data_IF_047263371911
#
_entry.id   IF_047263371911
#
_cell.length_a   1.000
_cell.length_b   1.000
_cell.length_c   1.000
_cell.angle_alpha   90.00
_cell.angle_beta   90.00
_cell.angle_gamma   90.00
#
_symmetry.space_group_name_H-M   'P 1'
#
loop_
_entity.id
_entity.type
_entity.pdbx_description
1 polymer ?
#
# COMPACT_ATOMS: atom_id res chain seq x y z
N UNK A 1 26.67 -16.70 -1.77
CA UNK A 1 26.04 -16.60 -2.82
C UNK A 1 25.45 -15.02 -1.81
N UNK A 2 25.21 -14.02 -2.83
CA UNK A 2 24.45 -12.93 -1.81
C UNK A 2 23.14 -13.86 -1.32
N UNK A 3 23.32 -12.87 0.04
CA UNK A 3 22.35 -13.14 0.77
C UNK A 3 21.23 -12.18 0.81
N UNK A 4 20.87 -11.66 0.03
CA UNK A 4 19.65 -10.18 -0.20
C UNK A 4 19.12 -10.39 -1.72
N UNK A 5 18.11 -9.65 -1.36
CA UNK A 5 16.96 -9.75 -2.53
C UNK A 5 17.22 -7.89 -3.03
N UNK A 6 16.80 -8.28 -4.17
CA UNK A 6 16.65 -6.72 -4.74
C UNK A 6 15.28 -6.49 -5.11
N UNK A 7 14.46 -5.26 -4.89
CA UNK A 7 12.64 -4.85 -5.28
C UNK A 7 13.00 -3.53 -5.96
N UNK A 8 12.30 -2.79 -6.47
CA UNK A 8 12.14 -2.04 -7.05
C UNK A 8 10.30 -2.22 -6.95
N UNK A 9 10.03 -0.59 -6.56
CA UNK A 9 8.56 -0.14 -5.62
C UNK A 9 8.94 1.43 -6.87
N UNK A 10 8.12 1.01 -7.94
CA UNK A 10 7.82 2.17 -8.62
C UNK A 10 9.10 3.07 -9.46
N UNK A 11 10.73 2.07 -9.61
CA UNK A 11 11.52 2.35 -9.53
C UNK A 11 12.66 3.39 -8.15
N UNK A 12 12.01 2.69 -7.45
CA UNK A 12 12.33 2.96 -6.09
C UNK A 12 13.18 1.63 -5.56
N UNK A 13 14.73 1.63 -5.37
CA UNK A 13 15.43 0.62 -5.77
C UNK A 13 15.75 0.35 -4.06
N UNK A 14 15.42 -0.67 -3.68
CA UNK A 14 15.47 -1.81 -2.33
C UNK A 14 16.27 -2.63 -2.45
N UNK A 15 17.38 -3.17 -1.37
CA UNK A 15 17.82 -4.15 -1.12
C UNK A 15 17.76 -4.61 0.42
N UNK A 16 17.66 -5.76 0.84
CA UNK A 16 17.63 -6.30 2.01
C UNK A 16 17.55 -8.12 1.71
N UNK A 17 18.43 -8.45 3.09
CA UNK A 17 18.09 -9.76 3.67
C UNK A 17 17.50 -10.55 4.65
N UNK A 18 16.56 -9.58 4.82
CA UNK A 18 15.20 -9.83 5.38
C UNK A 18 14.17 -11.32 5.06
N UNK A 19 13.81 -12.03 5.17
CA UNK A 19 13.95 -13.50 5.41
C UNK A 19 12.47 -13.23 5.22
N UNK A 20 11.53 -12.42 6.10
CA UNK A 20 10.48 -12.04 6.32
C UNK A 20 9.69 -11.17 4.71
N UNK A 21 10.64 -10.58 4.14
CA UNK A 21 10.58 -9.76 3.09
C UNK A 21 10.62 -10.58 1.46
N UNK A 22 11.68 -11.70 1.53
CA UNK A 22 11.95 -12.85 0.69
C UNK A 22 10.21 -13.69 0.64
N UNK A 23 10.03 -13.86 1.81
CA UNK A 23 8.60 -14.76 1.93
C UNK A 23 7.40 -13.95 1.08
N UNK A 24 7.59 -12.86 1.67
CA UNK A 24 6.48 -11.68 1.25
C UNK A 24 6.19 -11.29 -0.10
N UNK A 25 7.99 -11.29 -1.03
CA UNK A 25 7.83 -10.94 -2.07
C UNK A 25 7.43 -12.23 -3.24
N UNK A 26 7.31 -13.45 -2.77
CA UNK A 26 7.16 -15.02 -3.28
C UNK A 26 6.01 -14.99 -3.14
N UNK A 27 5.00 -14.72 -2.10
CA UNK A 27 3.56 -14.69 -1.96
C UNK A 27 3.02 -13.77 -2.74
N UNK A 28 3.40 -12.59 -2.62
CA UNK A 28 2.95 -11.75 -3.74
C UNK A 28 3.18 -11.73 -5.22
N UNK A 29 4.38 -12.38 -5.33
CA UNK A 29 4.66 -13.13 -6.49
C UNK A 29 3.31 -13.99 -6.92
N UNK A 30 2.85 -14.91 -6.34
CA UNK A 30 1.94 -15.87 -6.97
C UNK A 30 0.76 -15.33 -6.88
N UNK A 31 0.36 -14.12 -5.98
CA UNK A 31 -1.03 -13.67 -5.89
C UNK A 31 -0.74 -12.47 -7.11
N UNK A 32 0.32 -12.43 -8.31
CA UNK A 32 0.17 -11.39 -9.60
C UNK A 32 0.02 -10.65 -9.16
N UNK A 33 0.94 -9.54 -8.07
CA UNK A 33 1.23 -8.36 -7.57
C UNK A 33 2.54 -7.80 -7.75
N UNK A 34 2.84 -9.17 -7.92
CA UNK A 34 4.72 -8.73 -7.95
C UNK A 34 5.41 -9.40 -9.35
N UNK A 35 5.99 -8.83 -10.56
CA UNK A 35 6.98 -9.37 -11.59
C UNK A 35 7.98 -9.06 -11.01
N UNK A 36 8.72 -10.91 -11.07
CA UNK A 36 9.69 -11.48 -11.35
C UNK A 36 10.66 -11.34 -12.60
N UNK A 37 11.70 -10.50 -12.51
CA UNK A 37 12.80 -10.09 -13.68
C UNK A 37 13.40 -11.71 -13.62
N UNK A 38 14.26 -11.89 -14.95
CA UNK A 38 14.75 -12.68 -15.26
C UNK A 38 15.86 -13.16 -14.26
N UNK A 39 16.48 -11.73 -13.69
CA UNK A 39 17.58 -11.74 -12.78
C UNK A 39 17.25 -12.44 -11.45
N UNK A 40 15.79 -12.64 -11.18
CA UNK A 40 15.54 -12.65 -10.02
C UNK A 40 15.14 -11.57 -8.90
N UNK A 41 14.93 -10.07 -9.69
CA UNK A 41 14.73 -8.97 -8.58
C UNK A 41 13.17 -8.66 -9.52
N UNK A 42 12.67 -8.85 -8.36
CA UNK A 42 11.08 -8.07 -7.82
C UNK A 42 10.97 -6.78 -7.95
N UNK A 43 9.60 -6.72 -8.73
CA UNK A 43 9.06 -5.25 -9.00
C UNK A 43 7.41 -5.11 -8.67
N UNK A 44 7.17 -4.17 -8.07
CA UNK A 44 6.06 -3.52 -7.09
C UNK A 44 5.87 -2.47 -8.28
N UNK A 45 4.13 -2.59 -9.25
CA UNK A 45 3.47 -0.99 -9.31
C UNK A 45 2.85 -0.42 -8.00
N UNK A 46 3.59 0.17 -6.98
CA UNK A 46 2.81 0.83 -6.11
C UNK A 46 3.57 1.57 -5.52
N UNK A 47 2.45 2.75 -4.63
CA UNK A 47 3.69 4.03 -3.59
C UNK A 47 4.94 3.37 -2.98
N UNK A 48 6.27 3.98 -2.86
CA UNK A 48 7.37 3.72 -2.36
C UNK A 48 7.34 4.35 -0.99
N UNK A 49 6.28 5.47 -0.71
CA UNK A 49 6.80 5.94 0.45
C UNK A 49 6.60 5.07 1.73
N UNK A 50 6.08 4.16 2.29
CA UNK A 50 5.55 3.45 3.35
C UNK A 50 6.50 2.32 3.16
N UNK A 51 7.37 1.54 1.62
CA UNK A 51 7.73 0.48 1.76
C UNK A 51 9.10 0.51 2.70
N UNK A 52 9.76 1.55 2.94
CA UNK A 52 10.88 1.12 3.99
C UNK A 52 10.79 1.11 5.75
N UNK A 53 9.19 1.43 5.74
CA UNK A 53 8.67 1.25 6.91
C UNK A 53 8.18 -0.42 6.80
N UNK A 54 7.67 -0.98 6.16
CA UNK A 54 7.33 -2.59 5.42
C UNK A 54 8.31 -2.96 5.92
N UNK A 55 9.89 -2.69 4.89
CA UNK A 55 11.04 -3.23 5.39
C UNK A 55 11.57 -3.05 6.77
N UNK A 56 11.15 -2.34 7.58
CA UNK A 56 11.53 -2.44 9.18
C UNK A 56 11.03 -3.23 9.67
N UNK A 57 9.65 -3.74 9.50
CA UNK A 57 8.91 -4.37 10.04
C UNK A 57 8.96 -5.68 9.58
N UNK A 58 9.52 -6.30 8.67
CA UNK A 58 9.80 -7.59 8.05
C UNK A 58 11.12 -7.72 8.51
N UNK A 59 12.05 -7.03 9.05
CA UNK A 59 13.28 -7.32 9.70
C UNK A 59 13.19 -7.33 11.29
N UNK A 60 12.23 -7.58 11.71
CA UNK A 60 11.76 -7.94 13.30
C UNK A 60 12.05 -5.75 14.19
N UNK A 61 11.67 -5.29 13.48
CA UNK A 61 11.81 -4.02 13.81
C UNK A 61 10.00 -3.52 14.17
N UNK A 62 9.72 -2.27 14.49
CA UNK A 62 8.54 -1.26 14.81
C UNK A 62 7.77 -0.97 13.78
N UNK A 63 6.34 -0.62 12.93
CA UNK A 63 6.05 -0.15 11.75
C UNK A 63 6.03 1.24 12.46
N UNK A 64 6.47 1.96 11.98
CA UNK A 64 6.52 3.61 12.89
C UNK A 64 5.86 3.83 11.88
N UNK A 65 4.48 4.80 11.49
CA UNK A 65 4.07 5.54 10.61
C UNK A 65 4.51 6.56 10.34
N UNK A 66 5.04 7.54 9.18
CA UNK A 66 5.96 8.73 9.11
C UNK A 66 4.63 9.76 9.22
N UNK A 67 4.91 10.76 9.57
CA UNK A 67 3.66 11.76 9.72
C UNK A 67 3.69 12.55 8.41
N UNK A 68 1.89 12.71 8.30
CA UNK A 68 1.76 13.32 7.15
C UNK A 68 1.45 12.86 6.33
N UNK A 69 0.98 11.57 6.70
CA UNK A 69 0.71 10.19 5.31
C UNK A 69 -0.66 10.31 6.24
N UNK A 70 -1.66 10.22 4.96
CA UNK A 70 -3.21 9.99 5.17
C UNK A 70 -3.38 8.48 5.99
N UNK A 71 -4.52 8.53 6.85
CA UNK A 71 -4.68 7.34 7.43
C UNK A 71 -5.05 6.24 6.24
N UNK A 72 -5.71 6.45 5.48
CA UNK A 72 -6.49 5.30 4.36
C UNK A 72 -5.29 5.13 3.89
N UNK A 73 -4.77 5.77 3.28
CA UNK A 73 -3.36 5.44 2.51
C UNK A 73 -2.60 4.47 3.44
N UNK A 74 -2.00 4.99 4.27
CA UNK A 74 -1.87 3.81 5.74
C UNK A 74 -1.94 2.64 5.83
N UNK A 75 -3.79 2.72 5.95
CA UNK A 75 -4.41 1.34 5.94
C UNK A 75 -4.57 0.46 4.90
N UNK A 76 -4.68 1.22 3.65
CA UNK A 76 -4.84 0.07 2.26
C UNK A 76 -2.69 -0.16 2.13
N UNK A 77 -2.21 0.38 2.50
CA UNK A 77 -0.87 0.07 2.74
C UNK A 77 -0.27 -1.46 3.55
N UNK A 78 -0.79 -1.04 4.90
CA UNK A 78 -0.52 -2.09 5.85
C UNK A 78 -1.17 -3.29 5.67
N UNK A 79 -2.51 -3.37 5.00
CA UNK A 79 -3.08 -4.44 4.30
C UNK A 79 -2.52 -5.05 2.81
N UNK A 80 -2.20 -4.41 2.10
CA UNK A 80 -1.09 -4.73 1.13
C UNK A 80 -0.16 -5.25 1.57
N UNK A 81 0.56 -4.66 2.25
CA UNK A 81 1.90 -6.05 2.64
C UNK A 81 1.62 -6.65 4.01
N UNK A 82 0.20 -7.05 3.85
CA UNK A 82 -0.24 -8.31 5.06
C UNK A 82 0.56 -7.70 6.57
N UNK A 83 0.90 -6.63 6.72
CA UNK A 83 1.21 -6.02 8.20
C UNK A 83 0.00 -5.78 8.90
N UNK A 84 -0.25 -6.63 10.02
CA UNK A 84 -1.65 -6.48 10.75
C UNK A 84 -1.14 -4.77 11.65
N UNK A 85 -2.69 -4.49 11.53
CA UNK A 85 -2.71 -3.15 12.05
C UNK A 85 -2.06 -2.77 14.17
N UNK A 86 -2.30 -4.07 14.35
CA UNK A 86 -1.59 -4.42 15.89
C UNK A 86 -0.53 -4.12 15.91
N UNK A 87 0.58 -4.63 14.48
CA UNK A 87 1.98 -4.37 14.46
C UNK A 87 2.50 -2.57 14.52
N UNK A 88 1.37 -2.36 14.36
CA UNK A 88 1.49 -0.34 14.62
C UNK A 88 1.71 -0.76 15.53
N UNK A 89 2.99 0.49 16.69
CA UNK A 89 3.14 0.80 17.98
C UNK A 89 1.87 2.01 18.17
N UNK A 90 1.52 2.00 19.66
CA UNK A 90 0.73 3.04 19.97
C UNK A 90 0.77 4.73 19.84
N UNK A 91 2.08 4.58 19.31
CA UNK A 91 2.53 6.39 19.37
C UNK A 91 2.40 6.89 17.80
N UNK A 92 1.88 5.87 16.64
CA UNK A 92 1.62 6.41 15.46
C UNK A 92 -0.31 6.00 15.32
N UNK A 93 -0.99 5.44 16.29
CA UNK A 93 -2.38 5.53 16.60
C UNK A 93 -3.17 6.71 15.89
N UNK A 94 -3.05 8.03 17.14
CA UNK A 94 -3.59 9.05 16.93
C UNK A 94 -3.77 9.11 14.85
N UNK A 95 -2.97 9.27 14.20
CA UNK A 95 -2.37 8.95 12.68
C UNK A 95 -3.20 8.12 11.84
N UNK A 96 -2.96 6.89 12.42
CA UNK A 96 -4.27 6.07 11.82
C UNK A 96 -5.73 5.98 12.20
N UNK A 97 -6.11 6.30 13.35
CA UNK A 97 -7.14 6.56 14.04
C UNK A 97 -8.00 7.90 13.68
N UNK A 98 -7.24 8.70 13.26
CA UNK A 98 -7.99 10.33 12.80
C UNK A 98 -9.23 10.12 12.48
N UNK A 99 -10.07 10.70 13.38
CA UNK A 99 -11.52 11.21 13.50
C UNK A 99 -12.00 12.12 12.04
N UNK A 100 -10.64 12.47 10.61
CA UNK A 100 -10.66 13.00 9.26
C UNK A 100 -10.87 11.65 8.54
N UNK A 101 -11.17 10.71 8.87
CA UNK A 101 -12.41 9.48 8.13
C UNK A 101 -13.34 9.73 7.96
N UNK A 102 -14.17 10.03 9.00
CA UNK A 102 -15.42 10.33 8.85
C UNK A 102 -15.80 11.72 7.51
N UNK A 103 -14.90 12.49 7.27
CA UNK A 103 -14.73 13.60 6.54
C UNK A 103 -14.24 13.53 5.05
N UNK A 104 -13.74 12.41 5.19
CA UNK A 104 -12.75 11.60 3.69
C UNK A 104 -14.17 10.94 3.07
N UNK A 105 -14.96 10.15 3.63
CA UNK A 105 -15.98 9.24 3.34
C UNK A 105 -17.22 10.39 2.75
N UNK A 106 -17.34 11.73 3.68
CA UNK A 106 -18.43 12.98 3.32
C UNK A 106 -18.16 13.03 1.43
N UNK A 107 -16.82 13.28 1.39
CA UNK A 107 -15.85 14.34 0.03
C UNK A 107 -16.01 13.24 -0.73
N UNK A 108 -16.15 11.63 -0.60
CA UNK A 108 -15.84 10.69 -2.02
C UNK A 108 -17.38 10.41 -2.30
N UNK A 109 -18.22 10.52 -1.21
CA UNK A 109 -19.79 10.69 -1.70
C UNK A 109 -19.98 11.28 -2.29
N UNK A 110 -19.67 12.88 -1.92
CA UNK A 110 -20.21 14.36 -2.60
C UNK A 110 -19.31 14.19 -3.81
N UNK A 111 -17.97 13.36 -4.69
CA UNK A 111 -17.61 13.34 -5.77
C UNK A 111 -18.34 12.55 -6.69
N UNK A 112 -18.53 11.34 -6.43
CA UNK A 112 -19.02 10.44 -6.77
C UNK A 112 -20.78 10.86 -7.54
N UNK A 113 -21.46 11.37 -6.31
CA UNK A 113 -22.36 12.52 -7.09
C UNK A 113 -22.35 13.24 -8.01
N UNK A 114 -21.36 13.78 -7.82
CA UNK A 114 -20.82 15.06 -9.15
C UNK A 114 -20.56 14.63 -10.58
N UNK A 115 -19.67 13.10 -10.21
CA UNK A 115 -19.24 12.10 -11.35
C UNK A 115 -20.92 11.52 -12.48
N UNK A 116 -21.93 11.34 -11.62
CA UNK A 116 -22.92 10.62 -11.90
C UNK A 116 -23.64 11.61 -12.71
N UNK A 117 -23.68 12.70 -12.19
CA UNK A 117 -24.29 14.17 -12.37
C UNK A 117 -23.57 15.00 -14.24
N UNK A 118 -22.33 15.01 -13.78
CA UNK A 118 -22.02 15.13 -15.43
C UNK A 118 -21.84 14.07 -16.50
N UNK A 119 -22.42 12.89 -16.62
CA UNK A 119 -22.16 11.61 -17.14
C UNK A 119 -24.04 11.64 -17.43
N UNK A 120 -24.78 12.14 -18.08
CA UNK A 120 -26.05 12.13 -17.60
C UNK A 120 -26.01 10.59 -18.55
N UNK A 121 -26.52 9.41 -18.62
CA UNK A 121 -26.34 8.23 -19.26
C UNK A 121 -27.79 8.62 -20.02
N UNK A 122 -26.98 8.51 -22.02
CA UNK A 122 -27.76 8.59 -22.91
C UNK A 122 -28.91 7.96 -22.56
N UNK A 123 -30.37 8.36 -22.38
CA UNK A 123 -31.60 7.59 -22.94
C UNK A 123 -32.06 7.14 -23.95
N UNK A 124 -31.43 5.76 -24.08
CA UNK A 124 -31.99 5.44 -25.76
C UNK A 124 -33.22 5.84 -25.34
N UNK A 125 -33.59 5.81 -26.52
CA UNK A 125 -34.89 6.73 -26.93
C UNK A 125 -35.34 5.27 -28.04
N UNK A 126 -36.23 4.41 -27.55
CA UNK A 126 -37.09 3.52 -28.35
C UNK A 126 -37.85 3.89 -28.97
N UNK A 127 -37.68 3.36 -30.44
CA UNK A 127 -39.36 3.90 -31.21
C UNK A 127 -40.08 2.54 -31.33
#
# INVERSE_FOLDING_TARGET
>A
MEDYIRISVRGTKYVTSSPGARDLMEKLSKDGHVMVSPNGDYFIDRSPVLFHKVLDYLSGRKFHLPKGICAIEAREELEFWMIPIEAVPNCCYEVLFDDNLSSYDAIEKAEEQLIQGVFPTRRKQHP
#
